data_IF_423802686109
#
_entry.id   IF_423802686109
#
_cell.length_a   1.000
_cell.length_b   1.000
_cell.length_c   1.000
_cell.angle_alpha   90.00
_cell.angle_beta   90.00
_cell.angle_gamma   90.00
#
_symmetry.space_group_name_H-M   'P 1'
#
loop_
_entity.id
_entity.type
_entity.pdbx_description
1 polymer ?
#
# COMPACT_ATOMS: atom_id res chain seq x y z
N UNK A 1 11.38 -29.48 54.49
CA UNK A 1 10.30 -29.96 53.84
C UNK A 1 10.35 -28.30 52.96
N UNK A 2 11.50 -27.78 52.34
CA UNK A 2 11.28 -26.18 52.16
C UNK A 2 12.49 -26.28 51.05
N UNK A 3 12.62 -26.77 50.40
CA UNK A 3 13.34 -26.78 49.30
C UNK A 3 13.14 -27.20 47.99
N UNK A 4 11.36 -27.64 47.78
CA UNK A 4 10.89 -27.69 46.59
C UNK A 4 10.37 -26.87 46.08
N UNK A 5 10.29 -25.67 46.61
CA UNK A 5 8.85 -25.06 46.04
C UNK A 5 9.84 -23.54 45.15
N UNK A 6 11.58 -24.07 44.92
CA UNK A 6 11.86 -23.10 44.10
C UNK A 6 12.13 -23.75 42.73
N UNK A 7 11.56 -24.27 41.96
CA UNK A 7 11.77 -25.13 40.95
C UNK A 7 11.13 -24.64 39.70
N UNK A 8 9.81 -24.31 40.45
CA UNK A 8 8.63 -24.26 39.74
C UNK A 8 8.06 -22.77 39.42
N UNK A 9 8.98 -21.78 39.70
CA UNK A 9 9.30 -20.56 39.04
C UNK A 9 9.77 -20.41 37.62
N UNK A 10 10.72 -20.89 37.57
CA UNK A 10 12.03 -21.09 36.50
C UNK A 10 11.68 -21.02 35.21
N UNK A 11 9.85 -22.05 34.81
CA UNK A 11 9.08 -23.02 33.88
C UNK A 11 8.30 -21.78 33.32
N UNK A 12 8.11 -21.03 33.56
CA UNK A 12 7.52 -19.64 33.33
C UNK A 12 7.79 -18.39 32.56
N UNK A 13 9.08 -18.14 32.29
CA UNK A 13 9.53 -17.29 31.69
C UNK A 13 9.91 -17.82 30.04
N UNK A 14 8.98 -17.79 29.21
CA UNK A 14 8.43 -17.97 28.03
C UNK A 14 8.46 -16.80 28.01
N UNK A 15 9.58 -16.14 27.32
CA UNK A 15 9.79 -14.70 26.26
C UNK A 15 8.74 -14.91 25.70
N UNK A 16 7.89 -14.20 25.97
CA UNK A 16 6.70 -13.48 25.17
C UNK A 16 7.07 -12.41 24.27
N UNK A 17 7.96 -12.56 23.46
CA UNK A 17 8.48 -11.32 22.27
C UNK A 17 7.13 -11.09 21.09
N UNK A 18 7.07 -9.98 21.58
CA UNK A 18 6.01 -9.47 21.11
C UNK A 18 6.61 -9.02 20.01
N UNK A 19 5.90 -9.82 18.74
CA UNK A 19 6.09 -9.16 17.70
C UNK A 19 4.90 -8.48 17.17
N UNK A 20 5.42 -6.84 16.97
CA UNK A 20 4.45 -5.98 16.57
C UNK A 20 4.38 -6.45 15.13
N UNK A 21 3.13 -6.59 14.72
CA UNK A 21 2.46 -7.02 13.74
C UNK A 21 2.00 -5.58 13.11
N UNK A 22 2.86 -5.01 12.14
CA UNK A 22 2.67 -3.95 11.28
C UNK A 22 1.90 -3.98 10.15
N UNK A 23 0.46 -3.35 10.51
CA UNK A 23 -0.87 -3.95 8.95
C UNK A 23 0.02 -3.29 8.21
N UNK A 24 0.12 -3.03 7.10
CA UNK A 24 0.64 -2.09 5.78
C UNK A 24 -0.05 -0.53 5.91
N UNK A 25 0.85 0.53 6.18
CA UNK A 25 0.12 1.42 6.11
C UNK A 25 -0.40 2.27 4.99
N UNK A 26 -1.95 3.03 4.55
CA UNK A 26 -2.27 3.12 3.86
C UNK A 26 -3.11 4.55 3.90
N UNK A 27 -2.73 5.46 2.95
CA UNK A 27 -3.68 7.00 3.40
C UNK A 27 -5.00 7.25 2.20
N UNK A 28 -6.02 7.26 2.66
CA UNK A 28 -6.53 8.27 1.48
C UNK A 28 -6.28 9.49 1.26
N UNK A 29 -6.09 9.75 0.00
CA UNK A 29 -6.05 10.95 -0.91
C UNK A 29 -6.21 12.44 -0.58
N UNK A 30 -7.89 11.45 -0.36
CA UNK A 30 -9.08 12.74 -0.12
C UNK A 30 -9.55 12.22 1.05
N UNK A 31 -10.06 13.16 2.08
CA UNK A 31 -10.77 13.07 3.07
C UNK A 31 -12.55 12.93 3.13
N UNK A 32 -12.56 13.05 1.97
CA UNK A 32 -13.89 12.42 1.57
C UNK A 32 -14.09 11.65 -0.03
N UNK A 33 -15.11 11.93 -0.45
CA UNK A 33 -15.69 11.62 -2.18
C UNK A 33 -14.33 12.09 -2.83
N UNK A 34 -13.80 11.68 -3.80
CA UNK A 34 -12.76 12.70 -4.33
C UNK A 34 -13.32 12.92 -5.71
N UNK A 35 -13.11 14.57 -6.17
CA UNK A 35 -13.40 15.50 -7.14
C UNK A 35 -14.14 14.98 -8.35
N UNK A 36 -15.47 15.07 -8.63
CA UNK A 36 -15.93 14.19 -9.59
C UNK A 36 -16.21 13.20 -9.41
N UNK A 37 -16.40 12.23 -8.17
CA UNK A 37 -16.66 11.25 -8.00
C UNK A 37 -17.98 11.45 -7.15
N UNK A 38 -19.21 10.42 -7.24
CA UNK A 38 -20.35 10.46 -6.20
C UNK A 38 -19.93 9.05 -5.39
N UNK A 39 -19.34 8.35 -5.65
CA UNK A 39 -19.31 6.84 -4.61
C UNK A 39 -18.15 6.91 -4.42
N UNK A 40 -17.98 5.38 -3.30
CA UNK A 40 -16.59 5.53 -2.48
C UNK A 40 -16.83 4.13 -2.14
N UNK A 41 -16.67 2.85 -3.11
CA UNK A 41 -16.27 1.42 -2.88
C UNK A 41 -14.80 1.40 -3.09
N UNK A 42 -14.58 -0.14 -2.74
CA UNK A 42 -13.67 -0.59 -2.66
C UNK A 42 -13.39 -1.04 -3.64
N UNK A 43 -12.21 -1.00 -3.76
CA UNK A 43 -11.02 -1.13 -5.21
C UNK A 43 -11.83 -2.51 -5.66
N UNK A 44 -11.95 -3.15 -7.03
CA UNK A 44 -12.27 -4.08 -7.71
C UNK A 44 -11.22 -4.60 -8.60
N UNK A 45 -10.20 -5.69 -8.08
CA UNK A 45 -9.36 -5.81 -8.15
C UNK A 45 -9.12 -8.17 -8.35
N UNK A 46 -8.82 -8.29 -9.09
CA UNK A 46 -8.68 -10.09 -9.46
C UNK A 46 -7.16 -10.09 -9.55
N UNK A 47 -7.33 -11.16 -9.17
CA UNK A 47 -5.96 -12.54 -10.25
C UNK A 47 -6.30 -12.88 -11.20
N UNK A 48 -5.63 -12.62 -12.15
CA UNK A 48 -5.56 -12.75 -14.27
C UNK A 48 -4.73 -13.93 -13.89
N UNK A 49 -5.19 -15.10 -15.51
CA UNK A 49 -4.68 -15.56 -16.05
C UNK A 49 -3.41 -16.18 -16.08
N UNK A 50 -2.41 -14.97 -15.62
CA UNK A 50 -0.62 -14.49 -16.43
C UNK A 50 -0.48 -14.88 -15.11
N UNK A 51 -1.46 -15.36 -13.37
CA UNK A 51 -1.16 -15.12 -12.26
C UNK A 51 -0.92 -13.58 -11.88
N UNK A 52 -0.82 -12.46 -12.13
CA UNK A 52 -0.65 -11.25 -11.72
C UNK A 52 -1.66 -10.35 -11.21
N UNK A 53 -2.05 -10.05 -10.57
CA UNK A 53 -3.18 -9.22 -9.56
C UNK A 53 -3.14 -7.41 -9.96
N UNK A 54 -4.28 -6.96 -10.46
CA UNK A 54 -4.85 -5.97 -11.48
C UNK A 54 -5.84 -5.70 -10.60
N UNK A 55 -6.06 -4.29 -10.66
CA UNK A 55 -7.21 -3.51 -10.27
C UNK A 55 -8.15 -3.32 -11.40
N UNK A 56 -9.37 -3.20 -11.40
CA UNK A 56 -10.27 -2.96 -12.46
C UNK A 56 -10.72 -1.45 -12.19
N UNK A 57 -11.00 -1.10 -11.03
CA UNK A 57 -11.91 -0.32 -10.83
C UNK A 57 -11.00 0.82 -9.20
N UNK A 58 -10.84 1.74 -9.29
CA UNK A 58 -10.69 2.23 -7.71
C UNK A 58 -11.33 3.75 -7.93
N UNK A 59 -12.38 4.16 -6.92
CA UNK A 59 -12.95 5.24 -6.74
C UNK A 59 -12.59 6.13 -5.23
N UNK A 60 -11.69 5.52 -4.89
CA UNK A 60 -11.34 6.14 -3.25
C UNK A 60 -9.64 5.89 -3.51
N UNK A 61 -8.46 7.01 -3.84
CA UNK A 61 -7.39 6.72 -4.38
C UNK A 61 -6.50 6.43 -3.22
N UNK A 62 -5.89 5.73 -3.10
CA UNK A 62 -5.12 5.84 -1.70
C UNK A 62 -3.56 5.77 -2.16
N UNK A 63 -2.80 6.42 -0.99
CA UNK A 63 -0.93 6.15 -0.92
C UNK A 63 -0.54 4.88 0.36
N UNK A 64 -0.13 3.74 -0.71
CA UNK A 64 0.46 2.79 0.14
C UNK A 64 1.81 2.81 0.80
N UNK A 65 1.87 2.89 1.87
CA UNK A 65 3.36 3.13 2.80
C UNK A 65 3.95 1.76 2.65
N UNK A 66 5.51 1.47 1.72
CA UNK A 66 6.42 0.38 1.92
C UNK A 66 7.58 0.68 2.59
N UNK A 67 7.84 0.45 3.95
CA UNK A 67 8.99 1.15 4.59
C UNK A 67 9.88 0.10 4.58
N UNK A 68 11.46 -0.10 4.16
CA UNK A 68 12.26 -1.56 4.44
C UNK A 68 12.64 -1.82 5.35
N UNK A 69 13.28 -2.85 6.06
CA UNK A 69 13.53 -3.28 7.38
C UNK A 69 14.69 -2.56 7.72
N UNK A 70 15.17 -2.53 7.01
CA UNK A 70 16.81 -1.62 7.47
C UNK A 70 16.62 -0.47 6.25
N UNK A 71 16.78 1.08 6.61
CA UNK A 71 16.65 2.20 5.70
C UNK A 71 18.19 2.36 5.62
N UNK A 72 18.51 3.20 3.67
CA UNK A 72 19.48 3.08 3.64
C UNK A 72 19.86 4.73 3.21
N UNK A 73 18.32 5.30 3.02
CA UNK A 73 18.20 6.46 2.31
C UNK A 73 16.83 7.11 2.72
N UNK A 74 16.90 8.79 3.06
CA UNK A 74 16.07 9.22 2.95
C UNK A 74 15.35 9.83 2.06
N UNK A 75 15.20 8.81 0.81
CA UNK A 75 14.35 8.80 -0.06
C UNK A 75 13.16 8.37 0.01
N UNK A 76 11.88 9.07 -0.38
CA UNK A 76 10.74 8.00 -0.77
C UNK A 76 10.68 8.42 -2.23
N UNK A 77 10.27 6.74 -2.40
CA UNK A 77 9.62 7.00 -4.23
C UNK A 77 8.20 6.43 -3.81
N UNK A 78 7.41 7.37 -5.37
CA UNK A 78 6.37 7.42 -5.49
C UNK A 78 6.04 6.49 -6.74
N UNK A 79 5.19 5.44 -6.46
CA UNK A 79 5.16 4.38 -7.66
C UNK A 79 3.30 4.60 -8.30
N UNK A 80 3.10 4.57 -9.11
CA UNK A 80 2.14 5.00 -10.11
C UNK A 80 2.27 3.69 -11.05
N UNK A 81 1.35 2.75 -10.39
CA UNK A 81 1.29 1.26 -11.40
C UNK A 81 0.57 1.84 -12.91
N UNK A 82 1.10 1.43 -14.07
CA UNK A 82 0.30 1.41 -14.96
C UNK A 82 -0.65 0.57 -15.28
N UNK A 83 -1.63 0.49 -16.79
CA UNK A 83 -2.35 -0.13 -17.37
C UNK A 83 -3.44 1.09 -18.16
N UNK A 84 -2.36 1.72 -18.31
CA UNK A 84 -3.00 3.03 -19.36
C UNK A 84 -4.35 3.89 -19.27
N UNK A 85 -4.54 3.78 -17.59
CA UNK A 85 -5.99 4.35 -17.36
C UNK A 85 -7.13 3.85 -17.26
N UNK A 86 -6.77 2.62 -17.76
CA UNK A 86 -8.24 1.37 -17.83
C UNK A 86 -8.18 0.56 -16.35
N UNK A 87 -7.34 0.33 -15.55
CA UNK A 87 -6.80 -0.49 -14.96
C UNK A 87 -5.22 -0.33 -13.92
N UNK A 88 -5.11 -0.83 -12.68
CA UNK A 88 -3.67 -1.06 -12.52
C UNK A 88 -2.82 -2.20 -12.47
N UNK A 89 -1.74 -1.96 -12.99
CA UNK A 89 -1.16 -3.46 -13.03
C UNK A 89 -0.57 -3.39 -11.46
N UNK A 90 -1.37 -3.84 -10.86
CA UNK A 90 -1.14 -2.99 -9.04
C UNK A 90 -0.09 -4.04 -8.26
N UNK A 91 0.17 -5.14 -9.18
CA UNK A 91 1.13 -6.06 -8.34
C UNK A 91 2.23 -5.65 -8.81
N UNK A 92 2.71 -5.82 -10.23
CA UNK A 92 3.86 -6.48 -11.13
C UNK A 92 4.74 -5.17 -11.33
N UNK A 93 4.09 -3.76 -11.59
CA UNK A 93 4.29 -2.52 -11.64
C UNK A 93 3.89 -1.45 -10.17
N UNK A 94 3.46 -2.06 -9.32
CA UNK A 94 3.73 -1.46 -7.81
C UNK A 94 4.01 -2.43 -6.84
N UNK A 95 3.37 -3.17 -6.05
CA UNK A 95 3.98 -3.98 -4.95
C UNK A 95 5.57 -4.82 -5.16
N UNK A 96 5.67 -5.45 -6.35
CA UNK A 96 6.66 -6.11 -6.57
C UNK A 96 7.75 -4.80 -6.72
N UNK A 97 7.42 -3.80 -7.78
CA UNK A 97 8.45 -2.48 -7.40
C UNK A 97 8.91 -1.79 -6.20
N UNK A 98 7.55 -1.86 -4.90
CA UNK A 98 8.10 -1.22 -4.15
C UNK A 98 9.06 -2.34 -3.12
N UNK A 99 8.54 -3.34 -3.16
CA UNK A 99 9.37 -4.73 -2.55
C UNK A 99 10.76 -4.57 -3.41
N UNK A 100 11.24 -4.32 -4.37
CA UNK A 100 12.30 -4.03 -4.87
C UNK A 100 13.20 -3.14 -4.38
N UNK A 101 12.22 -1.85 -4.38
CA UNK A 101 13.05 -0.79 -3.58
C UNK A 101 13.17 -0.78 -2.09
N UNK A 102 12.56 -1.34 -1.48
CA UNK A 102 13.06 -1.95 -0.15
C UNK A 102 13.90 -2.88 0.05
N UNK A 103 13.84 -3.56 -0.32
CA UNK A 103 15.07 -4.73 -1.12
C UNK A 103 16.54 -3.39 -1.22
N UNK A 104 16.72 -2.43 -1.37
CA UNK A 104 17.90 -2.01 -1.50
C UNK A 104 17.91 -0.34 -0.37
N UNK A 105 16.73 -0.60 0.23
CA UNK A 105 16.73 0.08 1.98
C UNK A 105 16.37 1.53 1.53
N UNK A 106 15.08 1.62 0.14
CA UNK A 106 14.42 3.00 0.18
C UNK A 106 13.13 2.75 0.31
N UNK A 107 12.47 3.89 0.65
CA UNK A 107 11.33 3.73 1.07
C UNK A 107 9.88 3.72 -0.22
N UNK A 108 9.03 3.71 -0.13
CA UNK A 108 8.36 3.57 -1.37
C UNK A 108 6.79 3.56 -1.22
N UNK A 109 5.96 4.45 -1.77
CA UNK A 109 4.77 4.41 -1.92
C UNK A 109 4.02 4.26 -3.12
N UNK A 110 2.88 3.27 -2.96
CA UNK A 110 2.53 2.79 -4.08
C UNK A 110 1.10 3.56 -4.23
N UNK A 111 0.75 4.25 -4.77
CA UNK A 111 -0.13 5.29 -5.23
C UNK A 111 -1.12 4.59 -6.16
N UNK A 112 -2.79 4.21 -5.76
CA UNK A 112 -3.75 3.39 -6.30
C UNK A 112 -4.81 4.67 -6.83
N UNK A 113 -4.28 5.09 -8.08
CA UNK A 113 -5.00 6.36 -8.76
C UNK A 113 -6.18 6.04 -9.24
N UNK A 114 -7.48 6.84 -9.71
CA UNK A 114 -8.43 6.46 -9.74
C UNK A 114 -8.59 5.83 -11.35
N UNK A 115 -9.45 5.30 -11.10
CA UNK A 115 -9.44 4.62 -12.85
C UNK A 115 -10.93 3.45 -12.66
N UNK A 116 -11.11 3.20 -14.16
CA UNK A 116 -11.10 3.58 -15.29
C UNK A 116 -10.94 5.27 -15.42
N UNK A 117 -10.55 5.17 -16.54
CA UNK A 117 -10.90 6.86 -17.49
C UNK A 117 -12.67 7.25 -16.82
N UNK A 118 -12.67 8.47 -16.60
CA UNK A 118 -13.60 9.13 -16.78
C UNK A 118 -14.36 9.41 -18.13
N UNK A 119 -15.28 9.30 -18.94
CA UNK A 119 -16.18 9.11 -19.44
C UNK A 119 -16.07 11.53 -19.38
N UNK A 120 -16.24 11.90 -21.14
CA UNK A 120 -15.96 13.44 -21.13
C UNK A 120 -15.13 13.89 -20.64
N UNK A 121 -13.80 13.53 -19.95
CA UNK A 121 -12.92 13.78 -19.94
C UNK A 121 -11.54 13.37 -20.38
N UNK A 122 -10.26 14.67 -20.51
CA UNK A 122 -9.05 13.93 -20.55
C UNK A 122 -9.13 12.69 -20.29
N UNK A 123 -8.39 11.64 -20.26
CA UNK A 123 -7.74 10.44 -20.07
C UNK A 123 -7.18 10.19 -18.97
N UNK A 124 -6.33 11.19 -18.34
CA UNK A 124 -5.76 11.16 -16.82
C UNK A 124 -6.51 12.05 -16.13
N UNK A 125 -7.77 12.70 -16.64
CA UNK A 125 -8.23 13.77 -15.69
C UNK A 125 -8.47 13.47 -13.66
N UNK A 126 -8.93 12.24 -13.74
CA UNK A 126 -9.01 11.82 -12.69
C UNK A 126 -7.52 11.38 -11.72
N UNK A 127 -6.98 10.81 -12.77
CA UNK A 127 -5.72 10.35 -12.30
C UNK A 127 -4.31 11.27 -11.72
N UNK A 128 -4.52 12.83 -12.60
CA UNK A 128 -3.34 13.83 -12.22
C UNK A 128 -3.66 14.57 -10.94
N UNK A 129 -5.03 14.76 -10.93
CA UNK A 129 -5.55 15.26 -9.31
C UNK A 129 -5.21 14.32 -8.33
N UNK A 130 -5.25 13.14 -8.17
CA UNK A 130 -4.59 12.05 -7.50
C UNK A 130 -3.32 12.02 -7.27
N UNK A 131 -2.56 12.36 -8.51
CA UNK A 131 -1.00 12.15 -8.48
C UNK A 131 -0.34 13.54 -7.83
N UNK A 132 -0.93 14.55 -8.26
CA UNK A 132 -0.78 16.02 -7.47
C UNK A 132 -1.10 15.90 -6.28
N UNK A 133 -2.20 15.33 -5.32
CA UNK A 133 -2.51 15.05 -4.38
C UNK A 133 -1.39 14.37 -3.35
N UNK A 134 -1.13 13.04 -4.11
CA UNK A 134 -0.24 11.84 -3.58
C UNK A 134 1.29 13.07 -3.51
N UNK A 135 1.79 13.84 -4.36
CA UNK A 135 2.71 14.23 -4.23
C UNK A 135 2.47 15.49 -3.08
N UNK A 136 1.78 15.70 -2.82
CA UNK A 136 1.86 16.75 -1.72
C UNK A 136 1.71 15.85 -0.16
N UNK A 137 1.15 14.83 -0.05
CA UNK A 137 0.86 14.17 0.93
C UNK A 137 1.96 13.58 1.15
N UNK A 138 3.43 13.25 0.40
CA UNK A 138 4.21 12.76 0.02
C UNK A 138 5.94 13.26 0.50
#
# INVERSE_FOLDING_TARGET
MKKILSFAVFACAVFLSLTTLSAQEVYELWPGTAPGETVREADVGKRHADGLYRISRVTVPTLRLYRPAEKSTDALMLIFPGGGYHGLAAEHEGTQVAAYLNSKGVTAAVVHYRVPRRQGHEKHWAAWMDAQRAVRLA
#
